data_IF_437632196668
#
_entry.id   IF_437632196668
#
_cell.length_a   1.000
_cell.length_b   1.000
_cell.length_c   1.000
_cell.angle_alpha   90.00
_cell.angle_beta   90.00
_cell.angle_gamma   90.00
#
_symmetry.space_group_name_H-M   'P 1'
#
loop_
_entity.id
_entity.type
_entity.pdbx_description
1 polymer ?
#
# COMPACT_ATOMS: atom_id res chain seq x y z
N UNK A 1 -1.08 -3.45 -14.04
CA UNK A 1 -1.51 -3.59 -12.96
C UNK A 1 0.19 -4.50 -12.39
N UNK A 2 1.08 -4.59 -13.64
CA UNK A 2 2.11 -5.35 -12.64
C UNK A 2 2.84 -4.50 -12.12
N UNK A 3 2.91 -3.17 -12.30
CA UNK A 3 3.67 -1.62 -11.39
C UNK A 3 3.18 -1.99 -9.96
N UNK A 4 1.99 -2.14 -9.45
CA UNK A 4 1.62 -2.14 -7.85
C UNK A 4 1.87 -3.44 -6.98
N UNK A 5 2.13 -4.74 -7.92
CA UNK A 5 2.02 -5.86 -7.43
C UNK A 5 3.82 -5.59 -7.06
N UNK A 6 4.65 -5.06 -8.29
CA UNK A 6 6.19 -4.82 -8.11
C UNK A 6 6.39 -3.93 -6.83
N UNK A 7 5.87 -2.98 -6.86
CA UNK A 7 5.82 -1.64 -5.80
C UNK A 7 5.43 -2.54 -4.32
N UNK A 8 4.61 -3.32 -4.39
CA UNK A 8 4.30 -3.94 -2.94
C UNK A 8 5.54 -5.03 -2.46
N UNK A 9 6.06 -5.81 -3.53
CA UNK A 9 7.41 -6.84 -3.72
C UNK A 9 8.79 -5.37 -3.09
N UNK A 10 8.76 -4.67 -3.94
CA UNK A 10 9.95 -3.49 -3.04
C UNK A 10 9.62 -3.27 -1.82
N UNK A 11 8.85 -3.19 -1.63
CA UNK A 11 8.46 -1.95 -0.74
C UNK A 11 8.50 -3.19 1.06
N UNK A 12 7.98 -4.30 0.98
CA UNK A 12 8.02 -5.23 1.58
C UNK A 12 9.75 -5.30 1.83
N UNK A 13 10.63 -5.26 0.89
CA UNK A 13 12.00 -5.67 1.39
C UNK A 13 13.01 -4.44 1.49
N UNK A 14 12.37 -3.46 1.51
CA UNK A 14 12.72 -1.95 1.68
C UNK A 14 12.49 -1.99 3.00
N UNK A 15 11.40 -2.13 3.38
CA UNK A 15 11.11 -2.42 4.96
C UNK A 15 11.93 -3.26 5.77
N UNK A 16 12.18 -4.51 5.40
CA UNK A 16 13.30 -5.59 6.13
C UNK A 16 14.57 -5.46 6.18
N UNK A 17 15.21 -4.99 4.66
CA UNK A 17 16.50 -4.46 4.88
C UNK A 17 16.40 -3.54 5.82
N UNK A 18 15.74 -1.95 6.26
CA UNK A 18 15.83 -1.04 6.67
C UNK A 18 15.54 -1.75 8.03
N UNK A 19 15.02 -2.21 8.27
CA UNK A 19 14.71 -3.10 10.05
C UNK A 19 16.07 -3.73 10.46
N UNK A 20 16.68 -4.18 9.63
CA UNK A 20 17.46 -5.50 9.46
C UNK A 20 18.88 -4.47 9.72
N UNK A 21 18.77 -3.21 9.54
CA UNK A 21 20.29 -2.57 9.35
C UNK A 21 20.74 -2.87 8.26
N UNK A 22 20.76 -3.58 6.85
CA UNK A 22 20.87 -3.70 5.78
C UNK A 22 20.93 -2.52 4.20
N UNK A 23 19.98 -1.74 4.70
CA UNK A 23 19.49 -0.50 3.77
C UNK A 23 20.89 0.34 3.90
N UNK A 24 21.86 0.95 3.21
CA UNK A 24 22.28 2.03 3.32
C UNK A 24 21.10 3.50 2.96
N UNK A 25 21.58 4.05 4.37
CA UNK A 25 20.68 5.52 4.47
C UNK A 25 20.62 6.08 3.08
N UNK A 26 21.83 6.42 2.10
CA UNK A 26 22.36 6.92 1.12
C UNK A 26 21.36 6.62 0.34
N UNK A 27 20.50 5.70 -0.29
CA UNK A 27 20.14 5.01 -1.28
C UNK A 27 18.68 5.35 -0.84
N UNK A 28 18.22 5.86 0.39
CA UNK A 28 16.97 6.60 0.36
C UNK A 28 17.16 8.05 0.56
N UNK A 29 18.33 8.47 0.21
CA UNK A 29 18.45 10.02 -0.66
C UNK A 29 18.75 11.00 0.73
N UNK A 30 19.77 9.90 2.20
CA UNK A 30 19.61 10.55 3.40
C UNK A 30 21.18 11.39 3.19
N UNK A 31 21.97 11.99 4.03
CA UNK A 31 23.15 12.58 4.29
C UNK A 31 24.33 11.48 4.98
N UNK A 32 25.51 11.96 4.91
CA UNK A 32 26.30 10.92 6.01
C UNK A 32 25.78 10.38 7.72
N UNK A 33 24.95 11.13 7.99
CA UNK A 33 24.32 11.34 8.94
C UNK A 33 23.21 10.65 9.26
N UNK A 34 22.71 10.07 8.03
CA UNK A 34 21.90 8.49 7.74
C UNK A 34 20.49 8.87 7.97
N UNK A 35 20.34 8.11 8.95
CA UNK A 35 18.31 8.29 9.76
C UNK A 35 18.41 9.05 10.85
N UNK A 36 19.86 8.94 11.81
CA UNK A 36 19.71 8.87 13.14
C UNK A 36 18.94 11.11 13.29
N UNK A 37 18.36 11.32 14.35
CA UNK A 37 17.66 12.46 14.19
C UNK A 37 16.55 12.94 13.30
N UNK A 38 16.13 12.13 12.20
CA UNK A 38 15.39 12.12 11.02
C UNK A 38 14.04 11.89 11.84
N UNK A 39 13.10 12.81 11.13
CA UNK A 39 11.47 12.81 11.96
C UNK A 39 10.89 11.53 10.80
N UNK A 40 10.11 10.51 11.66
CA UNK A 40 9.08 9.53 11.46
C UNK A 40 8.79 10.04 9.78
N UNK A 41 8.11 11.16 9.75
CA UNK A 41 7.41 11.28 8.27
C UNK A 41 8.55 11.93 7.23
N UNK A 42 9.68 12.48 7.51
CA UNK A 42 10.82 12.28 6.87
C UNK A 42 11.20 11.24 6.14
N UNK A 43 11.45 9.93 7.07
CA UNK A 43 11.59 8.95 6.68
C UNK A 43 10.73 8.11 5.88
N UNK A 44 9.38 8.08 6.29
CA UNK A 44 7.93 7.79 5.35
C UNK A 44 8.22 8.12 4.02
N UNK A 45 8.63 9.62 3.28
CA UNK A 45 8.72 10.60 2.34
C UNK A 45 9.69 10.02 1.35
N UNK A 46 10.95 10.17 2.56
CA UNK A 46 11.89 9.03 1.35
C UNK A 46 12.08 7.48 1.03
N UNK A 47 11.00 6.80 2.15
CA UNK A 47 10.74 5.37 1.48
C UNK A 47 9.93 5.10 0.65
N UNK A 48 9.08 6.00 0.30
CA UNK A 48 7.71 6.25 -0.60
C UNK A 48 8.56 6.61 -1.92
N UNK A 49 9.41 7.81 -1.88
CA UNK A 49 10.03 8.04 -3.66
C UNK A 49 10.85 6.74 -4.06
N UNK A 50 11.42 6.45 -2.77
CA UNK A 50 12.63 5.07 -3.21
C UNK A 50 11.55 4.28 -3.63
N UNK A 51 10.36 3.60 -3.63
CA UNK A 51 9.71 2.46 -3.47
C UNK A 51 9.39 2.84 -4.83
N UNK A 52 8.52 4.00 -5.08
CA UNK A 52 7.92 4.30 -6.21
C UNK A 52 8.49 5.80 -6.62
N UNK A 53 9.62 5.99 -7.77
CA UNK A 53 10.02 7.05 -8.18
C UNK A 53 8.98 7.37 -8.70
N UNK A 54 8.81 8.99 -8.66
CA UNK A 54 7.84 10.10 -9.32
C UNK A 54 8.85 9.87 -10.87
N UNK A 55 7.91 9.53 -11.68
CA UNK A 55 8.34 9.74 -12.76
C UNK A 55 6.99 10.86 -14.08
N UNK A 56 6.68 11.70 -12.74
CA UNK A 56 5.29 12.72 -13.60
C UNK A 56 4.02 11.69 -13.70
N UNK A 57 3.69 10.53 -13.46
CA UNK A 57 3.07 9.53 -14.12
C UNK A 57 1.89 9.68 -12.60
N UNK A 58 0.68 9.69 -13.07
CA UNK A 58 -0.28 9.73 -11.95
C UNK A 58 -0.75 8.61 -10.75
N UNK A 59 0.16 7.21 -11.79
CA UNK A 59 0.50 6.03 -11.04
C UNK A 59 1.79 5.90 -9.78
N UNK A 60 2.39 6.66 -10.45
CA UNK A 60 3.99 6.72 -9.61
C UNK A 60 3.27 7.32 -8.33
N UNK A 61 2.90 8.90 -8.64
CA UNK A 61 2.50 10.14 -7.36
C UNK A 61 1.21 9.23 -6.41
N UNK A 62 -0.05 8.29 -7.53
CA UNK A 62 -1.01 7.57 -6.36
C UNK A 62 -0.43 6.38 -5.86
N UNK A 63 0.87 5.68 -6.02
CA UNK A 63 1.38 5.06 -5.00
C UNK A 63 2.29 5.66 -3.83
N UNK A 64 3.06 6.52 -4.32
CA UNK A 64 3.74 7.51 -2.96
C UNK A 64 2.73 7.37 -2.20
N UNK A 65 1.65 8.41 -2.24
CA UNK A 65 0.56 8.53 -1.89
C UNK A 65 -0.06 7.27 -0.88
N UNK A 66 -0.31 6.20 -1.48
CA UNK A 66 -0.81 4.63 -0.26
C UNK A 66 0.07 4.42 0.39
N UNK A 67 1.59 4.22 -0.46
CA UNK A 67 3.08 4.15 0.78
C UNK A 67 2.62 5.00 1.96
N UNK A 68 2.17 6.50 1.40
CA UNK A 68 2.56 7.20 2.48
C UNK A 68 1.14 7.29 4.05
N UNK A 69 0.73 6.93 3.35
CA UNK A 69 -0.87 6.40 4.07
C UNK A 69 -0.69 5.85 4.98
N UNK A 70 -0.36 4.38 4.31
CA UNK A 70 0.10 2.93 5.31
C UNK A 70 0.95 3.47 6.15
N UNK A 71 1.63 4.08 6.50
CA UNK A 71 2.90 4.24 7.41
C UNK A 71 2.41 5.34 8.34
N UNK A 72 1.92 6.25 7.57
CA UNK A 72 0.88 7.20 8.59
C UNK A 72 -0.11 6.59 9.59
N UNK A 73 -0.77 5.92 8.87
CA UNK A 73 -2.04 4.58 10.08
C UNK A 73 -1.45 4.10 10.72
N UNK A 74 0.47 3.36 10.55
CA UNK A 74 0.76 2.50 11.33
C UNK A 74 1.44 4.05 12.64
N UNK A 75 1.89 4.66 12.47
CA UNK A 75 2.26 6.24 13.13
C UNK A 75 1.23 6.59 14.09
N UNK A 76 -0.04 6.54 13.60
CA UNK A 76 -1.65 7.00 13.65
C UNK A 76 -1.88 5.86 15.13
N UNK A 77 -1.52 4.72 14.88
CA UNK A 77 -1.88 3.86 15.51
C UNK A 77 -1.51 2.84 16.90
N UNK A 78 0.47 3.60 16.22
CA UNK A 78 0.94 3.31 17.61
C UNK A 78 2.37 4.44 17.49
N UNK A 79 1.99 5.62 18.37
CA UNK A 79 2.73 6.46 17.97
C UNK A 79 4.04 6.95 18.70
N UNK A 80 4.70 5.82 18.95
CA UNK A 80 5.98 5.64 19.31
C UNK A 80 6.31 4.28 18.42
N UNK A 81 6.08 3.79 17.68
CA UNK A 81 6.87 3.18 16.47
C UNK A 81 8.26 4.12 15.97
N UNK A 82 9.02 2.93 15.78
CA UNK A 82 10.26 3.40 15.11
C UNK A 82 10.13 2.71 13.68
N UNK A 83 10.02 4.06 12.55
CA UNK A 83 9.77 3.69 11.51
C UNK A 83 11.11 2.70 10.61
N UNK A 84 12.05 3.18 11.25
CA UNK A 84 13.42 2.45 10.58
C UNK A 84 14.13 1.27 11.06
N UNK A 85 13.05 1.06 12.04
CA UNK A 85 13.15 -0.51 12.69
C UNK A 85 11.85 -1.38 12.83
N UNK A 86 10.74 -1.07 11.86
CA UNK A 86 9.82 -2.20 12.33
C UNK A 86 9.91 -3.98 12.50
N UNK A 87 9.36 -4.17 13.11
CA UNK A 87 8.59 -5.16 13.23
C UNK A 87 8.20 -5.75 11.65
N UNK A 88 8.15 -7.82 12.11
CA UNK A 88 8.11 -8.02 10.74
C UNK A 88 6.62 -8.29 10.42
N UNK A 89 5.76 -8.09 11.99
CA UNK A 89 4.47 -8.17 11.78
C UNK A 89 3.86 -6.71 11.66
N UNK A 90 4.91 -5.21 11.92
CA UNK A 90 4.32 -4.08 11.51
C UNK A 90 4.92 -4.05 9.91
N UNK A 91 5.56 -4.41 9.68
CA UNK A 91 5.58 -4.84 7.89
C UNK A 91 4.86 -5.05 7.23
N UNK A 92 4.23 -6.39 7.65
CA UNK A 92 3.10 -7.53 6.95
C UNK A 92 1.88 -6.12 7.08
N UNK A 93 1.62 -5.51 8.14
CA UNK A 93 0.46 -5.04 8.28
C UNK A 93 0.87 -3.41 7.36
N UNK A 94 1.39 -2.91 7.20
CA UNK A 94 1.53 -1.44 6.60
C UNK A 94 1.37 -2.13 5.13
N UNK A 95 2.11 -3.90 4.53
CA UNK A 95 1.64 -4.44 3.39
C UNK A 95 0.40 -4.03 2.63
N UNK A 96 -0.42 -5.26 3.98
CA UNK A 96 -1.72 -5.57 4.25
C UNK A 96 -2.56 -3.38 3.67
N UNK A 97 -2.22 -2.73 4.71
CA UNK A 97 -2.95 -1.25 4.68
C UNK A 97 -2.46 -0.80 3.14
N UNK A 98 -1.06 -0.87 2.75
CA UNK A 98 -0.72 -0.13 1.27
C UNK A 98 -1.77 -0.73 -0.06
N UNK A 99 -1.56 -2.05 0.00
CA UNK A 99 -2.22 -2.71 -1.06
C UNK A 99 -4.02 -2.05 -1.27
N UNK A 100 -4.33 -2.31 0.02
CA UNK A 100 -5.83 -1.67 0.28
C UNK A 100 -6.09 0.12 -0.59
N UNK A 101 -4.68 0.75 -0.11
CA UNK A 101 -4.77 1.95 -0.73
C UNK A 101 -4.44 1.65 -2.24
N UNK A 102 -3.70 1.12 -2.40
CA UNK A 102 -3.46 1.24 -4.19
C UNK A 102 -4.71 0.38 -5.28
N UNK A 103 -5.38 -0.41 -4.19
CA UNK A 103 -6.73 -0.56 -5.11
C UNK A 103 -7.48 0.29 -5.00
N UNK A 104 -7.87 0.80 -3.90
CA UNK A 104 -9.10 1.40 -4.07
C UNK A 104 -8.89 2.73 -4.84
N UNK A 105 -7.57 3.51 -4.46
CA UNK A 105 -7.66 4.68 -5.37
C UNK A 105 -7.69 3.95 -6.85
N UNK A 106 -7.22 3.16 -7.30
CA UNK A 106 -7.29 2.67 -8.74
C UNK A 106 -8.79 2.48 -9.17
N UNK A 107 -9.56 1.91 -8.43
CA UNK A 107 -10.98 1.67 -8.75
C UNK A 107 -11.64 3.04 -8.68
N UNK A 108 -11.14 4.12 -7.53
CA UNK A 108 -11.61 5.59 -7.92
C UNK A 108 -11.36 6.05 -9.41
N UNK A 109 -10.40 6.13 -9.63
CA UNK A 109 -9.34 5.98 -11.09
C UNK A 109 -10.69 5.39 -11.66
N UNK A 110 -10.74 4.26 -12.20
CA UNK A 110 -11.07 3.61 -12.93
C UNK A 110 -12.65 3.61 -13.13
N UNK A 111 -13.73 3.66 -11.94
CA UNK A 111 -14.91 3.91 -11.92
C UNK A 111 -15.74 4.77 -11.26
N UNK A 112 -14.39 5.37 -10.37
CA UNK A 112 -15.38 6.55 -9.60
C UNK A 112 -16.44 7.44 -10.13
N UNK A 113 -16.26 8.04 -11.50
CA UNK A 113 -17.03 8.91 -11.94
C UNK A 113 -18.18 8.34 -12.57
N UNK A 114 -17.81 7.16 -12.87
CA UNK A 114 -19.36 6.46 -13.45
C UNK A 114 -20.20 6.43 -12.24
N UNK A 115 -19.87 5.61 -10.75
CA UNK A 115 -20.26 5.34 -9.38
C UNK A 115 -21.32 6.90 -9.69
N UNK A 116 -20.72 7.95 -9.61
CA UNK A 116 -20.99 9.14 -9.62
C UNK A 116 -22.22 9.76 -10.60
N UNK A 117 -22.21 9.61 -11.53
CA UNK A 117 -23.02 10.29 -12.63
C UNK A 117 -24.00 8.96 -12.32
N UNK A 118 -24.08 7.89 -12.50
CA UNK A 118 -25.31 6.74 -12.01
C UNK A 118 -25.67 6.92 -10.87
N UNK A 119 -25.43 7.10 -9.64
CA UNK A 119 -25.75 7.07 -8.73
C UNK A 119 -27.28 8.15 -8.30
N UNK A 120 -28.72 7.53 -7.40
CA UNK A 120 -29.44 8.65 -7.17
C UNK A 120 -29.23 9.73 -6.69
N UNK A 121 -28.25 9.84 -5.80
CA UNK A 121 -27.98 11.14 -5.29
C UNK A 121 -26.07 10.78 -4.69
N UNK A 122 -25.65 12.01 -4.04
CA UNK A 122 -24.07 11.91 -3.93
C UNK A 122 -24.15 10.93 -2.91
N UNK A 123 -25.00 11.17 -1.91
CA UNK A 123 -25.18 10.66 -0.79
C UNK A 123 -25.21 8.70 -0.55
N UNK A 124 -25.74 8.35 -2.06
CA UNK A 124 -25.89 6.90 -2.46
C UNK A 124 -24.66 6.43 -3.70
N UNK A 125 -24.00 7.75 -3.83
CA UNK A 125 -22.82 7.36 -4.36
C UNK A 125 -21.50 6.98 -3.37
N UNK A 126 -21.29 7.71 -2.47
CA UNK A 126 -20.83 7.84 -1.54
C UNK A 126 -20.89 6.33 -0.58
N UNK A 127 -21.87 5.51 -0.17
CA UNK A 127 -22.44 4.66 0.27
C UNK A 127 -21.87 3.76 -0.47
N UNK A 128 -21.95 3.72 -2.36
CA UNK A 128 -21.32 2.84 -2.67
C UNK A 128 -19.71 2.79 -2.45
N UNK A 129 -18.93 4.03 -3.24
CA UNK A 129 -17.70 3.76 -2.52
C UNK A 129 -17.23 3.16 -1.29
N UNK A 130 -18.09 3.36 -0.06
CA UNK A 130 -17.71 2.95 1.36
C UNK A 130 -18.02 1.27 0.83
N UNK A 131 -18.85 0.59 0.47
CA UNK A 131 -19.04 -0.56 -0.08
C UNK A 131 -17.65 -1.55 -0.52
N UNK A 132 -17.47 -0.83 -1.81
CA UNK A 132 -16.15 -0.80 -2.77
C UNK A 132 -14.86 -0.99 -1.42
N UNK A 133 -15.28 -0.09 -0.70
CA UNK A 133 -13.20 -0.14 0.61
C UNK A 133 -13.89 -1.23 0.93
N UNK A 134 -14.86 -1.51 1.75
CA UNK A 134 -15.40 -2.74 2.82
C UNK A 134 -14.56 -3.89 2.54
N UNK A 135 -15.54 -4.13 0.82
CA UNK A 135 -15.10 -5.12 0.11
C UNK A 135 -13.79 -5.57 -0.18
N UNK A 136 -12.80 -4.25 -0.45
CA UNK A 136 -11.07 -4.69 -0.80
C UNK A 136 -10.43 -4.78 0.32
N UNK A 137 -11.29 -4.36 1.58
CA UNK A 137 -10.18 -4.15 3.14
C UNK A 137 -11.02 -6.01 3.33
N UNK A 138 -11.66 -6.54 3.08
CA UNK A 138 -11.74 -8.03 3.23
C UNK A 138 -11.12 -9.04 2.44
N UNK A 139 -10.85 -8.68 1.10
CA UNK A 139 -10.49 -9.32 0.26
C UNK A 139 -9.09 -9.64 0.62
N UNK A 140 -8.44 -8.38 0.60
CA UNK A 140 -7.30 -8.09 0.78
C UNK A 140 -6.69 -8.71 2.52
N UNK A 141 -7.54 -8.78 3.38
CA UNK A 141 -7.06 -9.28 4.60
C UNK A 141 -7.60 -10.84 4.70
N UNK A 142 -8.35 -11.30 3.75
CA UNK A 142 -9.06 -12.99 3.68
C UNK A 142 -7.58 -13.09 3.21
N UNK A 143 -6.71 -12.59 1.97
CA UNK A 143 -5.46 -13.23 1.13
C UNK A 143 -4.58 -13.45 2.42
N UNK A 144 -4.26 -12.30 3.19
CA UNK A 144 -3.59 -12.17 4.36
C UNK A 144 -3.20 -13.24 5.75
N UNK A 145 -4.43 -13.37 5.86
CA UNK A 145 -5.13 -14.20 6.99
C UNK A 145 -4.64 -15.70 6.04
N UNK A 146 -4.90 -16.27 4.86
CA UNK A 146 -4.70 -17.70 4.32
C UNK A 146 -3.22 -17.46 3.78
N UNK A 147 -2.41 -16.48 3.67
CA UNK A 147 -0.93 -16.34 3.28
C UNK A 147 -0.41 -16.95 5.05
N UNK A 148 -0.73 -16.06 5.83
CA UNK A 148 -0.44 -16.65 7.59
C UNK A 148 -0.66 -18.33 7.93
N UNK A 149 -1.96 -18.37 7.45
CA UNK A 149 -1.80 -20.55 7.81
C UNK A 149 -1.03 -21.37 6.95
N UNK A 150 -0.37 -20.72 5.56
CA UNK A 150 1.15 -21.76 5.19
C UNK A 150 2.09 -21.66 6.21
N UNK A 151 2.24 -21.02 7.31
CA UNK A 151 3.16 -20.99 8.01
C UNK A 151 4.42 -20.66 7.71
N UNK A 152 4.57 -20.36 6.14
CA UNK A 152 5.55 -19.69 5.39
C UNK A 152 5.92 -17.96 5.63
N UNK A 153 7.16 -17.45 6.12
CA UNK A 153 7.46 -16.29 5.70
C UNK A 153 7.20 -15.81 4.89
N UNK A 154 6.58 -14.42 5.14
CA UNK A 154 6.09 -12.86 3.57
C UNK A 154 7.50 -12.99 3.04
N UNK A 155 7.72 -12.52 1.78
CA UNK A 155 8.62 -11.92 0.98
C UNK A 155 8.60 -11.35 0.11
N UNK A 156 8.93 -10.28 -0.35
CA UNK A 156 8.55 -9.47 -1.58
C UNK A 156 8.17 -9.98 -2.60
N UNK A 157 8.31 -11.40 -3.37
CA UNK A 157 7.55 -12.30 -4.41
C UNK A 157 6.14 -12.74 -3.89
N UNK A 158 6.05 -12.70 -2.31
CA UNK A 158 4.77 -13.48 -1.19
C UNK A 158 3.93 -12.30 -1.78
N UNK A 159 4.27 -11.01 -1.29
CA UNK A 159 3.69 -9.64 -1.06
C UNK A 159 2.82 -8.96 -2.37
N UNK A 160 3.66 -9.53 -3.70
CA UNK A 160 3.71 -9.62 -5.04
C UNK A 160 2.55 -10.60 -5.78
N UNK A 161 2.67 -11.68 -5.66
CA UNK A 161 1.79 -12.36 -5.89
C UNK A 161 0.14 -12.38 -5.49
N UNK A 162 0.17 -11.77 -3.84
CA UNK A 162 -0.77 -11.60 -3.13
C UNK A 162 -1.77 -10.07 -3.88
N UNK A 163 -0.57 -9.22 -4.09
CA UNK A 163 -1.46 -7.93 -4.66
C UNK A 163 -1.88 -8.52 -6.21
N UNK A 164 -1.09 -9.14 -6.53
CA UNK A 164 -1.58 -9.48 -7.92
C UNK A 164 -3.08 -9.86 -7.92
N UNK A 165 -2.97 -11.30 -7.18
CA UNK A 165 -4.46 -11.59 -7.13
C UNK A 165 -5.48 -10.88 -6.55
N UNK A 166 -5.69 -10.36 -5.41
CA UNK A 166 -6.35 -9.44 -4.66
C UNK A 166 -6.75 -8.45 -5.76
N UNK A 167 -5.94 -7.77 -6.37
CA UNK A 167 -6.24 -6.78 -7.63
C UNK A 167 -7.35 -7.59 -9.04
N UNK A 168 -6.84 -9.02 -9.41
CA UNK A 168 -8.10 -9.43 -10.52
C UNK A 168 -9.00 -9.77 -9.87
N UNK A 169 -9.15 -10.58 -7.96
CA UNK A 169 -10.56 -10.93 -7.61
C UNK A 169 -11.54 -9.46 -7.34
N UNK A 170 -10.73 -8.79 -7.28
CA UNK A 170 -11.58 -7.19 -7.15
C UNK A 170 -11.67 -6.91 -8.26
N UNK A 171 -11.37 -6.48 -9.01
CA UNK A 171 -11.53 -6.02 -10.62
C UNK A 171 -12.70 -6.56 -11.46
N UNK A 172 -13.01 -8.14 -11.21
CA UNK A 172 -13.82 -9.51 -11.54
C UNK A 172 -15.35 -9.06 -11.12
N UNK A 173 -15.45 -8.31 -9.56
CA UNK A 173 -16.23 -7.80 -9.18
C UNK A 173 -16.97 -6.92 -9.63
N UNK A 174 -16.23 -5.77 -10.00
CA UNK A 174 -16.39 -4.25 -9.95
C UNK A 174 -16.33 -4.54 -11.63
N UNK A 175 -15.96 -5.39 -12.55
CA UNK A 175 -16.14 -4.91 -13.63
C UNK A 175 -17.12 -4.82 -14.69
N UNK A 176 -18.88 -5.13 -14.19
CA UNK A 176 -20.49 -4.85 -14.25
C UNK A 176 -20.70 -3.49 -13.63
N UNK A 177 -19.35 -2.36 -13.31
CA UNK A 177 -19.95 -0.94 -13.20
C UNK A 177 -18.61 0.16 -14.17
N UNK A 178 -17.97 -0.96 -15.02
CA UNK A 178 -17.17 -0.33 -16.04
C UNK A 178 -17.70 -0.01 -16.95
N UNK A 179 -19.01 -1.12 -17.43
CA UNK A 179 -19.52 -1.14 -18.46
C UNK A 179 -20.66 -0.18 -18.74
#
# INVERSE_FOLDING_TARGET
MGGAANRSGVLFDTLGRLSAGTLDPARLGFDAAGLAGRSAREIIDRISRFVSPSDGTQDAESSQRAINAALSDLLANDPNVDVSSLTEQQIEWVLERHIVYEIVQRIDLDVGKSILENAPSPASASDRMREIREYVEEVVSAAFRAQRQTGRPANGSVATTLTSRVIQETFTVFEEYVE
#
